data_IF_190440701304
#
_entry.id   IF_190440701304
#
_cell.length_a   1.000
_cell.length_b   1.000
_cell.length_c   1.000
_cell.angle_alpha   90.00
_cell.angle_beta   90.00
_cell.angle_gamma   90.00
#
_symmetry.space_group_name_H-M   'P 1'
#
loop_
_entity.id
_entity.type
_entity.pdbx_description
1 polymer ?
#
# COMPACT_ATOMS: atom_id res chain seq x y z
N UNK A 1 61.64 24.13 24.35
CA UNK A 1 60.80 22.38 24.26
C UNK A 1 59.50 22.65 25.00
N UNK A 2 58.66 23.17 25.27
CA UNK A 2 57.34 23.19 26.00
C UNK A 2 56.33 22.87 25.44
N UNK A 3 55.82 21.47 25.40
CA UNK A 3 54.19 21.15 25.15
C UNK A 3 53.23 21.09 26.06
N UNK A 4 52.26 22.45 25.36
CA UNK A 4 51.12 22.95 25.96
C UNK A 4 50.45 21.89 25.48
N UNK A 5 49.52 21.00 26.39
CA UNK A 5 48.68 19.73 25.98
C UNK A 5 46.85 20.79 26.56
N UNK A 6 46.40 20.81 25.73
CA UNK A 6 44.99 21.76 25.95
C UNK A 6 44.34 20.62 25.46
N UNK A 7 43.97 20.12 26.95
CA UNK A 7 42.55 19.70 27.09
C UNK A 7 40.97 19.91 26.19
N UNK A 8 40.92 19.61 25.92
CA UNK A 8 39.34 20.00 24.98
C UNK A 8 38.89 19.61 26.00
N UNK A 9 38.09 20.20 26.33
CA UNK A 9 36.23 19.57 27.08
C UNK A 9 35.35 19.61 26.69
N UNK A 10 34.74 18.51 25.82
CA UNK A 10 33.26 18.97 24.94
C UNK A 10 32.48 18.65 26.21
N UNK A 11 32.10 20.08 26.28
CA UNK A 11 30.73 20.33 26.54
C UNK A 11 29.75 19.84 25.82
N UNK A 12 28.97 18.48 25.89
CA UNK A 12 27.96 18.03 25.38
C UNK A 12 26.86 18.79 26.09
N UNK A 13 26.32 19.51 25.20
CA UNK A 13 24.66 20.27 25.73
C UNK A 13 23.85 19.18 26.36
N UNK A 14 24.09 18.55 26.87
CA UNK A 14 22.33 17.94 27.51
C UNK A 14 21.47 19.01 27.63
N UNK A 15 20.66 19.12 26.47
CA UNK A 15 19.30 19.77 26.46
C UNK A 15 18.13 18.80 27.03
N UNK A 16 18.60 18.31 28.07
CA UNK A 16 17.20 17.16 28.69
C UNK A 16 16.62 18.69 28.80
N UNK A 17 15.29 18.42 27.49
CA UNK A 17 13.99 19.25 27.95
C UNK A 17 12.61 17.83 27.74
N UNK A 18 12.81 16.65 28.44
CA UNK A 18 12.16 15.57 28.12
C UNK A 18 10.81 16.23 28.81
N UNK A 19 10.14 17.32 27.47
CA UNK A 19 8.48 17.16 27.45
C UNK A 19 7.51 15.69 26.90
N UNK A 20 6.38 15.60 27.26
CA UNK A 20 5.87 14.44 26.63
C UNK A 20 6.73 13.36 25.54
N UNK A 21 6.57 12.35 25.39
CA UNK A 21 7.20 11.09 24.89
C UNK A 21 6.14 10.21 24.45
N UNK A 22 5.89 10.02 23.00
CA UNK A 22 5.25 8.77 22.30
C UNK A 22 5.97 7.60 22.35
N UNK A 23 5.05 6.69 23.02
CA UNK A 23 4.74 5.21 23.21
C UNK A 23 4.43 4.25 22.52
N UNK A 24 5.11 3.51 21.75
CA UNK A 24 4.69 2.30 20.44
C UNK A 24 4.33 0.95 21.10
N UNK A 25 2.89 0.70 20.72
CA UNK A 25 2.55 -0.36 20.69
C UNK A 25 2.36 -2.08 19.45
N UNK A 26 3.83 -1.81 18.78
CA UNK A 26 3.43 -2.41 17.34
C UNK A 26 4.82 -3.32 16.73
N UNK A 27 4.72 -3.90 15.83
CA UNK A 27 5.93 -4.45 15.15
C UNK A 27 7.16 -3.34 14.59
N UNK A 28 8.56 -3.44 14.62
CA UNK A 28 9.32 -2.42 14.07
C UNK A 28 9.12 -2.21 12.64
N UNK A 29 9.00 -3.23 12.08
CA UNK A 29 8.14 -3.11 10.64
C UNK A 29 7.31 -2.31 10.18
N UNK A 30 6.62 -1.99 11.00
CA UNK A 30 5.21 -1.03 10.88
C UNK A 30 5.87 0.61 10.20
N UNK A 31 4.71 0.65 9.23
CA UNK A 31 5.23 2.16 8.47
C UNK A 31 5.55 2.84 9.00
N UNK A 32 4.35 3.48 10.21
CA UNK A 32 4.43 5.05 11.17
C UNK A 32 5.61 4.76 11.76
N UNK A 33 5.66 3.51 12.52
CA UNK A 33 7.15 3.49 13.52
C UNK A 33 8.21 3.79 12.39
N UNK A 34 8.53 2.77 10.95
CA UNK A 34 9.65 2.83 10.58
C UNK A 34 9.82 3.83 9.80
N UNK A 35 9.29 4.85 9.48
CA UNK A 35 9.10 6.54 8.89
C UNK A 35 9.64 7.12 9.94
N UNK A 36 9.30 7.27 11.55
CA UNK A 36 10.17 8.04 12.70
C UNK A 36 11.36 7.72 12.75
N UNK A 37 11.65 6.42 13.16
CA UNK A 37 12.96 5.58 12.65
C UNK A 37 14.28 6.42 11.69
N UNK A 38 13.24 6.36 10.54
CA UNK A 38 14.28 7.39 9.80
C UNK A 38 14.26 8.73 9.27
N UNK A 39 13.43 9.04 10.50
CA UNK A 39 13.12 10.82 10.42
C UNK A 39 14.13 11.21 12.07
N UNK A 40 15.32 9.96 12.21
CA UNK A 40 15.87 10.00 13.36
C UNK A 40 15.13 10.78 14.50
N UNK A 41 13.57 9.97 15.23
CA UNK A 41 12.55 10.60 15.77
C UNK A 41 12.59 9.41 16.52
N UNK A 42 13.28 8.83 18.06
CA UNK A 42 13.49 7.79 18.53
C UNK A 42 12.04 7.65 19.85
N UNK A 43 11.33 6.77 20.34
CA UNK A 43 10.01 6.48 20.58
C UNK A 43 10.14 4.62 21.34
N UNK A 44 9.98 4.87 22.48
CA UNK A 44 9.29 3.51 23.11
C UNK A 44 8.78 2.43 21.91
N UNK A 45 9.01 1.02 22.13
CA UNK A 45 8.42 0.58 21.17
C UNK A 45 8.74 -1.09 22.15
N UNK A 46 7.28 -1.31 22.25
CA UNK A 46 6.86 -2.72 22.95
C UNK A 46 5.97 -3.61 22.41
N UNK A 47 5.94 -5.15 22.58
CA UNK A 47 5.03 -5.75 21.95
C UNK A 47 3.85 -6.28 22.27
N UNK A 48 3.71 -5.49 23.61
CA UNK A 48 2.75 -5.74 24.38
C UNK A 48 1.55 -4.26 24.86
N UNK A 49 0.50 -3.77 24.32
CA UNK A 49 -0.23 -3.05 25.16
C UNK A 49 -0.15 -2.54 26.59
N UNK A 50 -0.10 -3.67 27.43
CA UNK A 50 -0.22 -3.68 28.89
C UNK A 50 1.23 -3.10 29.26
N UNK A 51 2.27 -3.59 28.43
CA UNK A 51 3.36 -3.45 28.97
C UNK A 51 3.56 -1.40 28.54
N UNK A 52 3.61 -1.24 27.19
CA UNK A 52 3.33 -0.08 26.60
C UNK A 52 2.51 0.90 27.58
N UNK A 53 1.89 0.41 28.36
CA UNK A 53 1.24 1.52 29.16
C UNK A 53 1.72 1.53 30.61
N UNK A 54 1.58 0.43 30.96
CA UNK A 54 2.70 0.39 32.42
C UNK A 54 4.03 1.05 32.37
N UNK A 55 4.74 1.05 31.13
CA UNK A 55 6.19 2.26 30.87
C UNK A 55 6.03 3.26 30.18
N UNK A 56 4.28 3.81 30.15
CA UNK A 56 4.23 5.68 29.45
C UNK A 56 4.74 6.04 30.59
N UNK A 57 4.91 7.00 30.53
CA UNK A 57 5.20 8.41 31.68
C UNK A 57 3.64 8.85 31.77
N UNK A 58 3.05 9.68 32.92
CA UNK A 58 1.63 9.94 32.88
C UNK A 58 1.56 11.13 32.14
N UNK A 59 0.57 11.19 31.81
CA UNK A 59 0.15 12.39 30.53
C UNK A 59 0.65 12.69 29.27
N UNK A 60 1.43 11.26 29.07
CA UNK A 60 1.62 10.89 27.53
C UNK A 60 0.48 10.52 26.47
N UNK A 61 1.58 9.91 25.66
CA UNK A 61 0.33 9.25 24.60
C UNK A 61 1.47 8.01 24.03
N UNK A 62 0.21 6.79 23.85
CA UNK A 62 0.60 5.82 23.48
C UNK A 62 -0.06 5.14 22.25
N UNK A 63 0.46 4.63 21.56
CA UNK A 63 0.00 4.20 20.25
C UNK A 63 -0.30 3.00 20.14
N UNK A 64 -1.30 1.84 19.77
CA UNK A 64 -1.72 0.57 19.75
C UNK A 64 -1.95 0.37 18.24
N UNK A 65 -1.24 -0.25 17.66
CA UNK A 65 -0.91 -0.30 16.35
C UNK A 65 -2.05 -1.91 15.94
N UNK A 66 -2.14 -2.00 14.41
CA UNK A 66 -3.38 -3.12 13.94
C UNK A 66 -1.90 -4.34 13.61
N UNK A 67 -1.05 -4.86 14.32
CA UNK A 67 0.08 -5.94 13.79
C UNK A 67 -0.92 -6.93 12.83
N UNK A 68 -2.28 -7.35 13.60
CA UNK A 68 -2.95 -8.60 12.90
C UNK A 68 -3.57 -8.29 11.96
N UNK A 69 -3.66 -7.29 11.38
CA UNK A 69 -4.74 -6.44 10.43
C UNK A 69 -4.89 -7.61 8.85
N UNK A 70 -5.75 -7.85 7.97
CA UNK A 70 -6.69 -7.72 8.62
C UNK A 70 -7.83 -8.71 9.19
N UNK A 71 -6.70 -9.78 9.60
CA UNK A 71 -7.00 -11.44 9.63
C UNK A 71 -7.56 -11.10 11.37
N UNK A 72 -7.27 -9.91 12.26
CA UNK A 72 -7.07 -10.03 13.87
C UNK A 72 -7.20 -8.76 14.49
N UNK A 73 -8.74 -8.00 14.80
CA UNK A 73 -8.67 -7.39 15.28
C UNK A 73 -8.13 -6.76 16.55
N UNK A 74 -7.12 -5.86 16.68
CA UNK A 74 -6.44 -5.32 18.07
C UNK A 74 -7.24 -5.52 19.32
N UNK A 75 -6.66 -6.29 20.26
CA UNK A 75 -7.16 -6.69 21.70
C UNK A 75 -6.64 -5.72 22.68
N UNK A 76 -7.38 -4.82 23.32
CA UNK A 76 -6.76 -4.41 24.64
C UNK A 76 -7.92 -4.68 25.59
N UNK A 77 -7.28 -5.02 26.72
CA UNK A 77 -7.93 -5.75 27.81
C UNK A 77 -9.16 -4.36 28.57
N UNK A 78 -9.66 -4.12 29.04
CA UNK A 78 -10.43 -2.90 29.51
C UNK A 78 -9.70 -2.48 30.87
N UNK A 79 -9.21 -3.37 31.77
CA UNK A 79 -7.97 -2.72 32.64
C UNK A 79 -6.83 -2.06 31.79
N UNK A 80 -6.32 -1.96 30.91
CA UNK A 80 -5.46 -1.23 30.46
C UNK A 80 -6.04 -0.18 29.68
N UNK A 81 -7.38 -0.27 29.51
CA UNK A 81 -8.13 1.16 29.42
C UNK A 81 -8.17 2.03 30.41
N UNK A 82 -8.48 1.33 31.84
CA UNK A 82 -8.55 2.25 32.69
C UNK A 82 -7.11 2.63 33.11
N UNK A 83 -5.99 1.60 32.85
CA UNK A 83 -4.53 2.21 33.80
C UNK A 83 -4.37 3.19 32.93
N UNK A 84 -4.98 3.40 31.93
CA UNK A 84 -4.47 4.61 30.47
C UNK A 84 -4.97 6.10 31.39
N UNK A 85 -6.23 5.94 31.77
CA UNK A 85 -7.16 6.38 32.35
C UNK A 85 -6.07 7.34 33.83
N UNK A 86 -5.82 6.33 34.75
CA UNK A 86 -5.29 6.43 35.89
C UNK A 86 -3.91 7.61 35.80
N UNK A 87 -3.27 7.17 34.86
CA UNK A 87 -2.22 7.77 34.21
C UNK A 87 -2.64 9.16 33.32
N UNK A 88 -3.84 9.02 32.86
CA UNK A 88 -3.83 10.28 32.28
C UNK A 88 -3.49 10.56 30.74
N UNK A 89 -3.15 9.11 30.26
CA UNK A 89 -2.69 9.14 28.82
C UNK A 89 -3.49 9.29 27.49
N UNK A 90 -3.05 10.02 26.88
CA UNK A 90 -3.88 9.55 25.58
C UNK A 90 -3.44 8.75 24.62
N UNK A 91 -4.83 7.80 24.31
CA UNK A 91 -4.59 6.70 23.84
C UNK A 91 -4.67 6.83 22.08
N UNK A 92 -4.47 6.15 21.13
CA UNK A 92 -4.27 5.93 19.76
C UNK A 92 -4.56 4.39 19.56
N UNK A 93 -5.52 3.99 19.22
CA UNK A 93 -5.87 2.27 19.07
C UNK A 93 -6.44 1.98 17.33
N UNK A 94 -5.97 1.46 16.45
CA UNK A 94 -5.90 0.65 15.37
C UNK A 94 -6.88 -0.51 15.30
N UNK A 95 -7.87 -0.34 14.68
CA UNK A 95 -8.69 -1.66 14.44
C UNK A 95 -9.01 -2.80 15.49
N UNK A 96 -9.63 -1.69 17.04
CA UNK A 96 -10.02 -2.40 18.32
C UNK A 96 -11.03 -3.15 17.60
N UNK A 97 -10.80 -3.91 19.11
CA UNK A 97 -11.81 -5.43 19.38
C UNK A 97 -12.83 -4.89 20.01
N UNK A 98 -12.17 -4.07 21.06
CA UNK A 98 -13.30 -3.23 21.54
C UNK A 98 -13.25 -2.08 22.08
N UNK A 99 -13.85 -1.22 22.22
CA UNK A 99 -13.87 0.00 23.31
C UNK A 99 -14.81 -0.37 24.26
N UNK A 100 -14.49 0.18 25.68
CA UNK A 100 -14.85 0.92 26.25
C UNK A 100 -16.29 1.66 26.23
N UNK A 101 -17.64 1.53 26.34
CA UNK A 101 -18.88 2.60 25.83
C UNK A 101 -18.92 3.34 24.04
N UNK A 102 -18.40 1.98 23.08
CA UNK A 102 -18.45 2.35 21.75
C UNK A 102 -19.15 0.70 21.11
N UNK A 103 -20.39 0.58 20.87
CA UNK A 103 -20.46 -0.27 20.26
C UNK A 103 -19.86 -0.59 18.80
N UNK A 104 -19.30 -1.92 19.06
CA UNK A 104 -18.30 -2.06 17.84
C UNK A 104 -19.36 -3.87 17.30
N UNK A 105 -19.68 -3.29 15.50
CA UNK A 105 -20.14 -4.57 15.08
C UNK A 105 -19.00 -5.21 14.68
N UNK A 106 -19.05 -6.80 13.89
CA UNK A 106 -17.82 -7.25 13.35
C UNK A 106 -17.81 -6.49 11.95
N UNK A 107 -16.48 -6.95 11.79
CA UNK A 107 -15.29 -6.36 10.48
C UNK A 107 -16.28 -6.58 9.23
N UNK A 108 -16.10 -5.70 8.36
CA UNK A 108 -16.87 -5.38 6.94
C UNK A 108 -15.84 -5.09 6.07
N UNK A 109 -15.75 -5.41 4.50
CA UNK A 109 -14.81 -4.99 3.63
C UNK A 109 -15.63 -3.52 3.11
N UNK A 110 -14.53 -3.18 2.40
CA UNK A 110 -14.91 -1.37 1.47
C UNK A 110 -15.53 -2.25 -0.14
N UNK A 111 -16.51 -2.16 -0.45
CA UNK A 111 -16.33 -2.43 -2.32
C UNK A 111 -16.18 -1.20 -3.08
N UNK A 112 -17.06 -0.01 -2.68
CA UNK A 112 -17.10 0.94 -3.51
C UNK A 112 -16.67 1.84 -2.84
N UNK A 113 -16.51 2.07 -1.48
CA UNK A 113 -16.44 3.30 -0.53
C UNK A 113 -14.49 3.78 -0.55
N UNK A 114 -15.03 5.25 -0.45
CA UNK A 114 -13.62 5.19 -0.66
C UNK A 114 -13.26 6.33 0.87
N UNK A 115 -12.16 6.39 1.22
CA UNK A 115 -11.70 7.31 2.54
C UNK A 115 -12.14 8.97 2.46
N UNK A 116 -12.37 9.53 3.02
CA UNK A 116 -13.09 10.85 2.92
C UNK A 116 -12.48 12.02 3.98
N UNK A 117 -12.09 13.11 3.62
CA UNK A 117 -11.90 13.93 5.22
C UNK A 117 -13.11 14.45 5.37
N UNK A 118 -13.78 14.64 6.49
CA UNK A 118 -15.64 14.85 6.41
C UNK A 118 -15.45 16.42 7.64
N UNK A 119 -14.45 16.52 8.21
CA UNK A 119 -14.21 17.81 8.68
C UNK A 119 -12.94 18.80 8.82
N UNK A 120 -12.77 19.95 9.07
CA UNK A 120 -11.48 20.71 9.37
C UNK A 120 -10.45 20.62 10.34
N UNK A 121 -9.23 20.90 10.49
CA UNK A 121 -8.88 20.69 11.18
C UNK A 121 -7.17 19.76 11.25
N UNK A 122 -6.67 18.96 9.85
CA UNK A 122 -5.91 18.62 9.73
C UNK A 122 -4.70 18.96 8.86
N UNK A 123 -4.73 20.49 8.48
CA UNK A 123 -4.08 21.18 7.74
C UNK A 123 -4.21 21.53 6.39
N UNK A 124 -4.14 22.10 5.51
CA UNK A 124 -3.94 22.54 3.82
C UNK A 124 -4.05 21.52 3.26
N UNK A 125 -3.22 20.57 3.35
CA UNK A 125 -3.49 19.14 2.56
C UNK A 125 -4.54 17.94 2.67
N UNK A 126 -5.39 18.20 3.72
CA UNK A 126 -6.10 17.61 4.29
C UNK A 126 -7.78 18.31 4.79
N UNK A 127 -7.89 19.12 3.28
CA UNK A 127 -9.68 19.85 3.34
C UNK A 127 -10.35 18.70 3.74
N UNK A 128 -11.36 19.02 3.58
CA UNK A 128 -13.05 18.45 3.83
C UNK A 128 -12.96 18.03 2.53
N UNK A 129 -14.00 16.77 2.15
CA UNK A 129 -13.62 15.89 0.54
C UNK A 129 -12.60 15.85 0.43
N UNK A 130 -11.69 15.77 0.47
CA UNK A 130 -10.50 15.22 0.14
C UNK A 130 -10.17 13.61 0.24
N UNK A 131 -10.03 13.18 -0.85
CA UNK A 131 -10.11 11.86 -0.76
C UNK A 131 -8.49 11.36 -0.91
N UNK A 132 -9.04 10.03 -0.28
CA UNK A 132 -7.26 9.40 0.41
C UNK A 132 -7.83 7.84 -0.41
N UNK A 133 -6.71 7.60 -0.64
CA UNK A 133 -6.56 6.03 -1.34
C UNK A 133 -6.35 5.08 -0.10
N UNK A 134 -6.71 4.05 0.59
CA UNK A 134 -6.71 2.64 1.07
C UNK A 134 -7.35 1.88 0.75
N UNK A 135 -6.16 0.81 0.01
CA UNK A 135 -6.26 -0.32 -0.42
C UNK A 135 -6.90 -1.98 0.17
N UNK A 136 -7.82 -2.53 -0.03
CA UNK A 136 -8.67 -3.14 0.15
C UNK A 136 -8.90 -3.55 1.34
N UNK A 137 -9.59 -2.12 1.82
CA UNK A 137 -9.68 -1.56 3.51
C UNK A 137 -11.43 -2.66 3.97
N UNK A 138 -10.45 -3.63 4.97
CA UNK A 138 -11.55 -4.27 6.50
C UNK A 138 -11.49 -3.41 7.20
N UNK A 139 -12.55 -2.65 8.02
CA UNK A 139 -12.43 -1.73 8.97
C UNK A 139 -14.11 -2.02 9.93
N UNK A 140 -13.88 -1.63 11.04
CA UNK A 140 -15.01 -2.22 12.19
C UNK A 140 -16.51 -1.09 11.93
N UNK A 141 -17.23 -1.85 11.84
CA UNK A 141 -18.61 -0.57 12.29
C UNK A 141 -19.18 -0.32 13.29
N UNK A 142 -19.31 1.31 13.20
CA UNK A 142 -19.40 1.70 14.87
C UNK A 142 -19.83 2.94 14.13
N UNK A 143 -20.38 4.09 15.53
CA UNK A 143 -20.72 5.55 15.03
C UNK A 143 -20.09 6.27 15.77
N UNK A 144 -19.61 7.70 15.56
CA UNK A 144 -19.21 8.45 16.00
C UNK A 144 -19.61 9.68 15.27
N UNK A 145 -19.80 10.88 16.32
CA UNK A 145 -20.75 12.34 15.98
C UNK A 145 -19.89 13.18 15.33
N UNK A 146 -18.66 13.42 15.08
CA UNK A 146 -17.69 13.86 14.50
C UNK A 146 -16.35 13.31 14.13
N UNK A 147 -16.32 12.46 13.12
CA UNK A 147 -15.34 11.82 12.29
C UNK A 147 -14.55 12.56 11.70
N UNK A 148 -13.27 11.98 12.00
CA UNK A 148 -12.14 12.98 10.88
C UNK A 148 -11.66 12.70 9.35
N UNK A 149 -12.27 11.20 9.47
CA UNK A 149 -12.18 10.42 8.35
C UNK A 149 -13.70 9.71 8.08
N UNK A 150 -14.24 9.25 7.37
CA UNK A 150 -15.10 8.64 6.89
C UNK A 150 -14.70 7.65 5.47
N UNK A 151 -15.31 6.63 5.60
CA UNK A 151 -15.72 5.45 4.58
C UNK A 151 -17.09 6.28 3.63
N UNK A 152 -17.13 6.63 2.35
CA UNK A 152 -18.27 6.89 1.85
C UNK A 152 -18.72 6.07 0.48
N UNK A 153 -19.08 5.96 -0.07
CA UNK A 153 -19.22 5.94 -2.06
C UNK A 153 -19.54 7.46 -2.32
N UNK A 154 -18.46 7.67 -2.53
CA UNK A 154 -18.64 9.23 -3.43
C UNK A 154 -17.63 9.38 -4.65
N UNK A 155 -18.30 10.17 -5.25
CA UNK A 155 -17.97 10.47 -6.98
C UNK A 155 -16.63 11.88 -7.06
N UNK A 156 -15.56 11.22 -7.53
CA UNK A 156 -13.96 12.09 -8.13
C UNK A 156 -12.71 11.80 -8.21
N UNK A 157 -11.57 11.42 -8.22
CA UNK A 157 -10.70 11.70 -7.60
C UNK A 157 -9.36 11.66 -6.40
N UNK A 158 -9.16 13.19 -6.83
CA UNK A 158 -8.88 13.91 -5.11
C UNK A 158 -9.71 14.16 -4.64
N UNK A 159 -10.70 14.57 -4.63
CA UNK A 159 -12.12 15.14 -3.93
C UNK A 159 -13.22 14.53 -4.54
N UNK A 160 -13.99 14.72 -3.11
CA UNK A 160 -15.73 14.32 -3.40
C UNK A 160 -16.34 15.50 -3.87
N UNK A 161 -16.89 15.34 -5.49
CA UNK A 161 -17.70 16.54 -5.90
C UNK A 161 -18.60 16.52 -6.05
N UNK A 162 -19.63 16.02 -5.34
CA UNK A 162 -20.79 15.66 -4.85
C UNK A 162 -20.82 15.75 -3.45
N UNK A 163 -20.28 16.07 -2.38
CA UNK A 163 -20.31 15.98 -1.21
C UNK A 163 -20.77 14.44 -0.46
N UNK A 164 -20.40 14.48 0.82
CA UNK A 164 -21.07 13.42 1.27
C UNK A 164 -22.16 12.65 1.67
N UNK A 165 -22.84 11.21 1.35
CA UNK A 165 -24.04 10.84 1.61
C UNK A 165 -24.24 10.70 2.79
N UNK A 166 -25.26 10.63 3.07
CA UNK A 166 -25.67 10.21 4.68
C UNK A 166 -25.19 8.88 4.86
N UNK A 167 -25.58 7.80 4.48
CA UNK A 167 -24.31 6.66 4.52
C UNK A 167 -22.88 6.47 4.32
N UNK A 168 -22.44 6.77 5.74
CA UNK A 168 -20.80 7.17 5.78
C UNK A 168 -20.54 6.45 6.97
N UNK A 169 -19.63 5.82 7.20
CA UNK A 169 -18.87 5.06 7.98
C UNK A 169 -17.62 5.98 8.62
N UNK A 170 -17.76 6.09 10.17
CA UNK A 170 -16.34 6.61 11.20
C UNK A 170 -15.45 6.19 10.62
N UNK A 171 -14.14 6.87 10.20
CA UNK A 171 -12.91 5.54 10.05
C UNK A 171 -12.18 5.81 11.63
N UNK A 172 -11.44 7.63 11.24
CA UNK A 172 -10.74 8.08 12.21
C UNK A 172 -11.86 9.41 13.31
N UNK A 173 -11.46 8.88 14.94
CA UNK A 173 -12.27 9.86 15.33
C UNK A 173 -11.84 9.86 16.53
N UNK A 174 -12.11 11.06 16.90
CA UNK A 174 -11.86 11.18 18.60
C UNK A 174 -12.64 11.09 19.91
N UNK A 175 -11.98 10.84 21.14
CA UNK A 175 -13.54 10.66 22.16
C UNK A 175 -12.59 11.19 23.18
N UNK A 176 -12.53 12.96 22.81
CA UNK A 176 -12.05 13.78 23.99
C UNK A 176 -12.72 13.85 25.45
N UNK A 177 -13.65 12.94 25.65
CA UNK A 177 -13.80 12.67 27.03
C UNK A 177 -12.89 11.93 28.10
N UNK A 178 -12.45 11.02 27.12
CA UNK A 178 -11.67 9.68 27.40
C UNK A 178 -9.96 9.66 26.99
N UNK A 179 -9.70 10.60 26.16
CA UNK A 179 -8.72 10.98 25.09
C UNK A 179 -8.14 9.60 24.46
N UNK A 180 -9.31 9.37 23.72
CA UNK A 180 -8.77 8.55 23.32
C UNK A 180 -9.43 8.61 21.39
N UNK A 181 -8.23 8.45 20.85
CA UNK A 181 -8.41 8.76 18.86
C UNK A 181 -8.38 6.93 18.58
N UNK A 182 -9.45 6.68 17.89
CA UNK A 182 -9.83 5.59 17.54
C UNK A 182 -9.82 5.68 15.88
N UNK A 183 -8.73 4.56 15.74
CA UNK A 183 -9.38 4.28 13.83
C UNK A 183 -9.82 3.16 13.66
N UNK A 184 -11.01 2.94 13.16
CA UNK A 184 -11.68 1.48 12.72
C UNK A 184 -10.88 0.90 11.63
N UNK A 185 -9.90 1.15 11.05
CA UNK A 185 -9.12 0.52 10.28
C UNK A 185 -7.24 0.53 10.67
N UNK A 186 -6.91 -0.17 9.72
CA UNK A 186 -5.20 0.35 9.84
C UNK A 186 -4.80 1.39 9.05
N UNK A 187 -4.49 2.59 9.62
CA UNK A 187 -4.01 3.51 8.73
C UNK A 187 -2.47 3.72 9.03
N UNK A 188 -1.83 2.55 9.86
CA UNK A 188 -0.08 3.04 9.77
C UNK A 188 0.59 1.73 8.73
N UNK A 189 -0.24 1.14 7.92
CA UNK A 189 0.16 0.61 7.10
C UNK A 189 0.44 1.36 5.90
N UNK A 190 0.66 2.62 5.11
CA UNK A 190 0.32 3.71 4.19
C UNK A 190 1.05 3.65 3.28
N UNK A 191 2.36 3.03 3.57
CA UNK A 191 3.92 2.65 2.57
C UNK A 191 3.46 1.29 1.61
N UNK A 192 3.26 0.12 2.90
CA UNK A 192 3.48 -1.09 2.54
C UNK A 192 2.11 -1.35 1.98
N UNK A 193 0.91 -0.91 2.59
CA UNK A 193 -0.78 -0.92 1.63
C UNK A 193 -0.34 -0.14 0.59
N UNK A 194 0.45 0.63 0.05
CA UNK A 194 0.88 1.53 -1.05
C UNK A 194 -0.63 3.08 -1.00
N UNK A 195 -0.98 3.40 0.12
CA UNK A 195 -1.75 4.48 0.11
C UNK A 195 -1.21 5.65 -0.45
N UNK A 196 -2.49 6.43 -1.04
CA UNK A 196 -2.08 7.52 -2.13
C UNK A 196 -2.96 8.72 -1.46
N UNK A 197 -3.24 9.50 -1.99
CA UNK A 197 -1.17 10.36 -2.40
C UNK A 197 -0.50 10.18 -1.04
N UNK A 198 0.75 9.58 -1.02
CA UNK A 198 2.07 10.00 -0.13
C UNK A 198 1.33 10.94 0.57
N UNK A 199 1.73 12.32 0.12
CA UNK A 199 2.06 13.99 0.81
C UNK A 199 0.94 13.63 1.86
N UNK A 200 -0.15 13.22 1.44
CA UNK A 200 -1.17 13.97 2.27
C UNK A 200 -1.42 12.92 3.09
N UNK A 201 -0.49 11.48 3.27
CA UNK A 201 -0.72 10.38 4.14
C UNK A 201 0.26 11.04 5.19
N UNK A 202 1.45 11.70 4.84
CA UNK A 202 2.56 11.59 5.70
C UNK A 202 1.87 13.01 6.41
N UNK A 203 1.63 14.19 5.67
CA UNK A 203 0.53 15.43 6.60
C UNK A 203 -0.84 15.19 7.96
N UNK A 204 -1.03 13.66 7.66
CA UNK A 204 -1.94 12.91 8.08
C UNK A 204 -1.48 12.67 9.49
N UNK A 205 -0.84 11.58 9.19
CA UNK A 205 0.26 11.51 10.51
C UNK A 205 1.08 12.36 11.44
N UNK A 206 1.84 13.24 10.72
CA UNK A 206 2.10 14.19 11.20
C UNK A 206 1.84 14.93 12.02
N UNK A 207 0.31 15.59 11.66
CA UNK A 207 -0.69 16.13 12.29
C UNK A 207 -1.40 15.32 14.00
N UNK A 208 -1.80 14.05 13.10
CA UNK A 208 -2.12 12.85 14.52
C UNK A 208 -0.93 12.69 15.53
N UNK A 209 0.32 12.89 15.15
CA UNK A 209 1.45 12.76 15.80
C UNK A 209 1.71 14.34 16.61
N UNK A 210 1.47 15.48 16.22
CA UNK A 210 1.20 16.69 16.79
C UNK A 210 0.07 16.59 17.85
N UNK A 211 -1.15 16.06 17.80
CA UNK A 211 -2.22 15.87 18.23
C UNK A 211 -2.19 15.10 19.78
N UNK A 212 -1.33 13.76 19.78
CA UNK A 212 -1.14 13.19 20.46
C UNK A 212 0.07 13.77 21.24
N UNK A 213 0.91 14.57 21.10
CA UNK A 213 1.86 15.07 22.00
C UNK A 213 2.77 16.57 20.78
N UNK A 214 1.91 17.58 21.33
CA UNK A 214 2.71 18.69 21.15
C UNK A 214 4.05 19.12 20.94
N UNK A 215 5.25 17.97 21.56
CA UNK A 215 6.35 18.16 21.04
C UNK A 215 7.03 17.88 19.39
N UNK A 216 5.88 17.13 19.08
CA UNK A 216 6.28 16.50 17.61
C UNK A 216 5.57 17.49 16.92
N UNK A 217 5.47 18.83 17.23
CA UNK A 217 5.02 19.87 16.02
C UNK A 217 6.43 20.16 15.50
N UNK A 218 5.38 20.09 14.14
CA UNK A 218 6.90 20.11 12.97
C UNK A 218 7.65 19.01 12.96
N UNK A 219 7.50 18.14 13.23
CA UNK A 219 8.45 16.84 13.34
C UNK A 219 7.69 16.54 11.61
N UNK A 220 8.63 16.00 10.43
CA UNK A 220 8.42 15.70 9.19
C UNK A 220 8.82 14.35 8.78
N UNK A 221 7.82 13.46 8.24
CA UNK A 221 8.19 12.26 7.97
C UNK A 221 8.78 12.03 6.64
N UNK A 222 10.41 11.42 6.96
CA UNK A 222 11.09 10.91 5.66
C UNK A 222 9.68 9.35 5.21
N UNK A 223 9.12 9.89 4.05
CA UNK A 223 8.33 8.68 3.72
C UNK A 223 8.80 8.24 2.32
N UNK A 224 9.32 7.40 1.85
CA UNK A 224 9.72 6.91 0.77
C UNK A 224 8.22 5.78 -0.43
N UNK A 225 7.95 6.44 -0.92
CA UNK A 225 6.40 5.40 -1.42
C UNK A 225 6.67 4.17 -1.69
N UNK A 226 6.57 3.22 -1.84
CA UNK A 226 6.72 2.03 -2.54
C UNK A 226 6.78 2.14 -4.51
N UNK A 227 5.43 2.84 -4.88
CA UNK A 227 5.98 3.22 -6.40
C UNK A 227 5.40 4.49 -6.30
N UNK A 228 6.87 4.78 -7.42
CA UNK A 228 6.60 6.28 -7.39
C UNK A 228 7.20 6.97 -8.62
N UNK A 229 6.94 8.20 -9.62
CA UNK A 229 7.66 8.63 -10.89
C UNK A 229 8.95 7.83 -10.40
N UNK A 230 9.59 8.01 -11.96
CA UNK A 230 11.02 8.22 -11.58
C UNK A 230 11.84 9.76 -11.83
N UNK A 231 10.87 10.25 -12.52
CA UNK A 231 11.52 11.43 -12.07
C UNK A 231 10.04 12.85 -11.51
N UNK A 232 10.65 13.45 -11.09
CA UNK A 232 9.65 15.04 -10.68
C UNK A 232 9.24 15.60 -11.81
N UNK A 233 8.32 16.49 -11.57
CA UNK A 233 7.47 17.44 -12.66
C UNK A 233 8.68 18.68 -13.54
N UNK A 234 9.68 18.81 -12.77
CA UNK A 234 10.29 19.47 -13.52
C UNK A 234 12.04 18.78 -13.31
N UNK A 235 12.03 17.77 -13.52
CA UNK A 235 13.26 17.26 -13.34
C UNK A 235 13.90 16.80 -14.88
N UNK A 236 14.74 17.41 -15.13
CA UNK A 236 15.47 17.10 -16.54
C UNK A 236 15.60 16.05 -16.69
N UNK A 237 15.12 15.71 -17.58
CA UNK A 237 15.16 14.33 -18.50
C UNK A 237 16.85 14.44 -18.51
N UNK A 238 17.05 12.71 -18.62
CA UNK A 238 18.78 12.26 -19.68
C UNK A 238 18.07 12.29 -21.01
N UNK A 239 19.34 12.15 -21.67
CA UNK A 239 19.27 12.42 -22.95
C UNK A 239 18.74 11.09 -23.80
N UNK A 240 19.20 9.89 -23.37
CA UNK A 240 18.70 8.34 -23.40
C UNK A 240 17.56 8.00 -22.56
N UNK A 241 16.47 8.65 -22.19
CA UNK A 241 15.65 8.47 -21.75
C UNK A 241 15.03 7.74 -22.14
N UNK A 242 14.73 7.89 -23.60
CA UNK A 242 13.55 6.82 -24.41
C UNK A 242 14.00 5.60 -24.29
N UNK A 243 15.30 5.42 -24.44
CA UNK A 243 15.94 4.07 -24.24
C UNK A 243 15.90 3.20 -23.15
N UNK A 244 16.14 4.49 -22.04
CA UNK A 244 16.02 3.70 -20.72
C UNK A 244 14.36 3.46 -20.17
N UNK A 245 13.76 3.87 -20.90
CA UNK A 245 11.95 3.80 -20.89
C UNK A 245 11.75 2.44 -20.89
N UNK A 246 11.84 2.07 -22.42
CA UNK A 246 11.68 0.90 -23.12
C UNK A 246 12.36 0.00 -22.79
N UNK A 247 13.82 -0.21 -22.49
CA UNK A 247 14.56 -0.91 -21.83
C UNK A 247 14.01 -1.43 -20.27
N UNK A 248 13.57 -0.37 -19.43
CA UNK A 248 13.15 -0.61 -18.24
C UNK A 248 11.42 -1.46 -18.37
N UNK A 249 11.02 -0.97 -19.08
CA UNK A 249 9.69 -1.55 -19.29
C UNK A 249 9.91 -3.35 -19.94
N UNK A 250 10.25 -3.33 -20.97
CA UNK A 250 11.04 -5.23 -21.33
C UNK A 250 11.69 -5.97 -20.07
N UNK A 251 12.70 -5.25 -19.47
CA UNK A 251 12.84 -5.80 -17.91
C UNK A 251 11.54 -6.35 -17.03
N UNK A 252 10.27 -5.17 -16.55
CA UNK A 252 9.24 -5.07 -16.14
C UNK A 252 8.68 -6.80 -16.25
N UNK A 253 8.47 -6.89 -18.06
CA UNK A 253 8.11 -8.33 -18.30
C UNK A 253 9.29 -9.39 -17.60
N UNK A 254 9.81 -9.09 -17.88
CA UNK A 254 11.64 -10.19 -17.62
C UNK A 254 11.17 -10.72 -16.03
N UNK A 255 10.79 -9.89 -15.35
CA UNK A 255 10.62 -9.86 -14.17
C UNK A 255 9.33 -10.18 -13.03
N UNK A 256 8.49 -9.66 -14.06
CA UNK A 256 6.98 -9.77 -14.08
C UNK A 256 6.24 -11.36 -13.74
N UNK A 257 7.64 -12.73 -13.84
CA UNK A 257 6.65 -13.75 -13.95
C UNK A 257 5.65 -13.91 -14.79
N UNK A 258 5.23 -13.33 -15.58
CA UNK A 258 3.70 -13.11 -16.28
C UNK A 258 4.38 -14.07 -17.84
N UNK A 259 5.51 -13.97 -18.25
CA UNK A 259 5.88 -15.01 -19.30
C UNK A 259 6.10 -16.33 -18.80
N UNK A 260 5.21 -17.15 -19.26
CA UNK A 260 4.81 -18.68 -18.90
C UNK A 260 5.66 -19.50 -18.94
N UNK A 261 6.34 -20.23 -18.15
CA UNK A 261 7.40 -20.87 -18.07
C UNK A 261 7.38 -22.88 -18.46
N UNK A 262 7.56 -23.08 -18.99
CA UNK A 262 7.03 -24.70 -19.27
C UNK A 262 6.52 -25.50 -17.99
N UNK A 263 7.69 -24.91 -17.58
CA UNK A 263 7.53 -25.98 -16.11
C UNK A 263 6.33 -25.84 -15.47
N UNK A 264 5.23 -24.86 -15.36
CA UNK A 264 4.59 -24.05 -14.72
C UNK A 264 3.13 -24.06 -15.69
N UNK A 265 3.37 -24.68 -16.98
CA UNK A 265 2.10 -24.29 -18.15
C UNK A 265 0.85 -25.13 -18.07
N UNK A 266 1.07 -26.55 -17.81
CA UNK A 266 0.14 -27.55 -17.38
C UNK A 266 -0.80 -27.18 -16.23
N UNK A 267 -0.12 -26.88 -14.98
CA UNK A 267 -0.54 -26.56 -13.84
C UNK A 267 -1.43 -25.11 -13.76
N UNK A 268 -1.13 -24.29 -15.02
CA UNK A 268 -2.09 -23.07 -15.15
C UNK A 268 -3.12 -23.64 -15.91
N UNK A 269 -2.87 -24.10 -16.76
CA UNK A 269 -3.90 -24.80 -17.60
C UNK A 269 -5.26 -25.04 -16.80
N UNK A 270 -4.96 -26.14 -15.88
CA UNK A 270 -5.22 -27.23 -15.12
C UNK A 270 -6.42 -26.00 -14.22
N UNK A 271 -5.63 -24.76 -13.49
CA UNK A 271 -6.82 -23.89 -13.02
C UNK A 271 -7.40 -23.13 -13.43
N UNK A 272 -7.12 -22.66 -14.63
CA UNK A 272 -7.83 -22.09 -15.85
C UNK A 272 -9.45 -22.69 -16.27
N UNK A 273 -8.99 -24.24 -16.72
CA UNK A 273 -10.26 -25.05 -16.79
C UNK A 273 -10.86 -25.18 -15.62
N UNK A 274 -10.37 -25.37 -14.42
CA UNK A 274 -11.20 -25.04 -13.47
C UNK A 274 -11.91 -23.96 -13.05
N UNK A 275 -12.05 -22.96 -13.83
CA UNK A 275 -12.40 -21.60 -13.29
C UNK A 275 -12.05 -20.34 -12.71
N UNK A 276 -10.47 -20.69 -11.97
CA UNK A 276 -9.76 -19.72 -11.58
C UNK A 276 -9.12 -19.06 -12.18
N UNK A 277 -9.43 -17.51 -12.05
CA UNK A 277 -8.78 -16.37 -12.97
C UNK A 277 -7.47 -15.93 -11.88
N UNK A 278 -7.59 -16.34 -10.80
CA UNK A 278 -6.40 -15.42 -9.98
C UNK A 278 -5.54 -16.31 -9.51
N UNK A 279 -4.30 -15.79 -9.02
CA UNK A 279 -3.63 -16.81 -8.22
C UNK A 279 -2.74 -15.49 -7.23
N UNK A 280 -2.06 -16.13 -5.83
CA UNK A 280 -1.23 -15.02 -5.50
C UNK A 280 0.75 -14.85 -6.04
N UNK A 281 0.85 -14.42 -6.43
CA UNK A 281 2.19 -13.89 -7.10
C UNK A 281 3.07 -15.08 -6.81
N UNK A 282 3.94 -15.58 -7.79
CA UNK A 282 4.76 -16.99 -7.34
C UNK A 282 5.90 -16.63 -6.75
N UNK A 283 6.78 -17.11 -6.56
CA UNK A 283 8.08 -16.16 -5.58
C UNK A 283 9.05 -15.97 -6.98
N UNK A 284 9.84 -15.21 -6.43
CA UNK A 284 10.53 -14.55 -7.30
C UNK A 284 12.23 -15.70 -7.97
N UNK A 285 11.99 -16.54 -7.43
CA UNK A 285 13.39 -17.60 -7.72
C UNK A 285 12.77 -18.79 -8.84
N UNK A 286 11.46 -18.61 -9.13
CA UNK A 286 11.12 -19.17 -10.57
C UNK A 286 11.33 -18.58 -11.50
N UNK A 287 11.48 -19.81 -12.58
CA UNK A 287 12.16 -19.51 -14.18
C UNK A 287 10.99 -19.14 -14.82
N UNK A 288 11.51 -18.28 -15.16
CA UNK A 288 10.60 -16.83 -16.74
C UNK A 288 10.25 -17.78 -18.07
N UNK A 289 9.51 -17.47 -18.54
CA UNK A 289 9.28 -17.75 -19.82
C UNK A 289 10.28 -17.38 -21.17
N UNK A 290 9.71 -17.53 -21.77
CA UNK A 290 10.42 -16.65 -23.18
C UNK A 290 9.34 -16.50 -24.21
N UNK A 291 8.34 -16.85 -23.59
CA UNK A 291 7.53 -16.46 -24.51
C UNK A 291 6.84 -17.70 -25.31
N UNK A 292 7.41 -18.85 -24.96
CA UNK A 292 6.88 -19.67 -26.45
C UNK A 292 5.67 -20.11 -25.71
N UNK A 293 4.95 -20.40 -24.46
CA UNK A 293 4.06 -21.10 -23.71
C UNK A 293 3.31 -20.12 -23.72
N UNK A 294 3.31 -18.47 -23.71
CA UNK A 294 2.45 -17.64 -23.90
C UNK A 294 3.19 -16.47 -22.43
N UNK A 295 2.10 -16.01 -22.24
CA UNK A 295 2.16 -14.93 -20.90
C UNK A 295 0.64 -14.32 -20.79
N UNK A 296 0.89 -14.40 -19.26
CA UNK A 296 -0.44 -14.40 -18.10
C UNK A 296 -1.26 -12.70 -18.83
N UNK A 297 -2.65 -12.24 -18.58
CA UNK A 297 -3.46 -10.81 -18.65
C UNK A 297 -2.47 -10.03 -17.81
N UNK A 298 -2.06 -10.19 -16.77
CA UNK A 298 -1.46 -9.08 -15.70
C UNK A 298 -1.50 -9.27 -14.22
N UNK A 299 -1.67 -8.56 -13.56
CA UNK A 299 -2.10 -8.25 -12.05
C UNK A 299 -3.18 -7.77 -12.12
N UNK A 300 -4.08 -8.08 -11.13
CA UNK A 300 -4.93 -8.12 -11.12
C UNK A 300 -5.24 -6.32 -10.32
N UNK A 301 -6.64 -5.74 -10.95
CA UNK A 301 -6.60 -4.47 -10.52
C UNK A 301 -7.05 -3.86 -8.97
N UNK A 302 -7.30 -4.79 -8.13
CA UNK A 302 -7.34 -4.71 -7.01
C UNK A 302 -5.85 -5.24 -6.28
N UNK A 303 -5.28 -3.62 -5.78
CA UNK A 303 -4.45 -3.66 -4.58
C UNK A 303 -4.96 -4.47 -3.28
N UNK A 304 -3.98 -5.45 -2.96
CA UNK A 304 -4.47 -6.22 -1.26
C UNK A 304 -4.01 -4.91 -0.05
N UNK A 305 -4.38 -5.85 0.78
CA UNK A 305 -4.39 -4.56 2.38
C UNK A 305 -2.74 -4.09 2.67
N UNK A 306 -1.93 -5.53 2.26
CA UNK A 306 -0.06 -5.27 1.95
C UNK A 306 0.42 -4.38 0.87
N UNK A 307 -0.65 -4.07 -0.08
CA UNK A 307 0.24 -3.61 -1.70
C UNK A 307 0.53 -4.74 -2.91
N UNK A 308 0.34 -6.05 -1.90
CA UNK A 308 0.28 -6.66 -3.34
C UNK A 308 -1.13 -7.09 -4.45
N UNK A 309 -0.31 -7.86 -5.27
CA UNK A 309 -1.45 -7.85 -6.41
C UNK A 309 -1.37 -9.23 -6.75
N UNK A 310 -2.62 -10.12 -6.99
CA UNK A 310 -2.73 -11.39 -7.59
C UNK A 310 -2.39 -11.15 -8.91
N UNK A 311 -1.54 -12.29 -9.35
CA UNK A 311 -1.40 -12.56 -10.77
C UNK A 311 -3.09 -12.70 -11.81
N UNK A 312 -3.07 -12.12 -12.53
CA UNK A 312 -4.38 -12.84 -13.42
C UNK A 312 -4.20 -13.90 -14.43
N UNK A 313 -4.65 -15.17 -14.57
CA UNK A 313 -4.52 -16.06 -15.65
C UNK A 313 -4.82 -16.30 -16.67
N UNK A 314 -5.52 -15.64 -17.34
CA UNK A 314 -6.61 -15.67 -18.41
C UNK A 314 -5.67 -15.34 -19.79
N UNK A 315 -5.19 -16.36 -20.33
CA UNK A 315 -5.04 -16.38 -21.86
C UNK A 315 -5.36 -15.47 -22.38
N UNK A 316 -4.61 -14.27 -22.91
CA UNK A 316 -5.98 -13.08 -24.16
C UNK A 316 -4.95 -12.96 -25.27
N UNK A 317 -5.40 -13.11 -26.81
CA UNK A 317 -4.31 -12.37 -27.40
C UNK A 317 -4.14 -11.63 -28.00
N UNK A 318 -4.91 -10.32 -27.23
CA UNK A 318 -4.60 -8.85 -26.88
C UNK A 318 -3.47 -8.95 -25.93
N UNK A 319 -3.06 -9.46 -24.95
CA UNK A 319 -2.47 -9.20 -23.43
C UNK A 319 -0.88 -9.97 -24.37
N UNK A 320 -1.12 -10.67 -25.36
CA UNK A 320 0.36 -11.29 -25.74
C UNK A 320 0.92 -10.17 -27.27
N UNK A 321 -0.20 -9.91 -27.97
CA UNK A 321 0.74 -8.81 -28.89
C UNK A 321 0.65 -7.52 -28.19
N UNK A 322 0.09 -7.21 -27.39
CA UNK A 322 0.71 -5.74 -26.83
C UNK A 322 1.90 -6.10 -25.71
N UNK A 323 1.96 -6.82 -24.77
CA UNK A 323 3.74 -7.21 -24.87
C UNK A 323 4.33 -7.99 -25.65
N UNK A 324 4.07 -8.35 -26.78
CA UNK A 324 5.37 -8.55 -27.80
C UNK A 324 5.04 -7.01 -28.60
N UNK A 325 4.63 -6.47 -28.48
CA UNK A 325 5.03 -5.07 -29.38
C UNK A 325 5.72 -4.30 -28.07
N UNK A 326 5.84 -4.20 -27.11
CA UNK A 326 6.61 -3.59 -25.85
C UNK A 326 7.53 -3.70 -25.78
N UNK A 327 8.46 -5.26 -25.75
CA UNK A 327 9.49 -6.20 -26.38
C UNK A 327 10.13 -5.70 -27.78
N UNK A 328 9.17 -5.69 -28.89
CA UNK A 328 9.82 -4.88 -29.88
C UNK A 328 10.12 -3.55 -29.92
N UNK A 329 9.40 -3.22 -29.07
CA UNK A 329 9.96 -1.47 -28.99
C UNK A 329 11.30 -1.25 -28.10
N UNK A 330 11.33 -2.47 -26.82
CA UNK A 330 12.74 -2.09 -26.77
C UNK A 330 13.77 -2.91 -27.78
N UNK A 331 13.39 -3.74 -28.57
CA UNK A 331 14.51 -4.20 -29.30
C UNK A 331 14.98 -3.04 -30.84
N UNK A 332 13.83 -1.94 -30.83
CA UNK A 332 14.31 -1.52 -32.10
C UNK A 332 14.99 -0.45 -31.90
N UNK A 333 15.31 -0.21 -30.80
CA UNK A 333 16.33 0.79 -30.56
C UNK A 333 18.08 0.64 -29.88
N UNK A 334 17.09 -0.23 -28.58
CA UNK A 334 18.48 -1.09 -27.54
C UNK A 334 19.01 -2.25 -28.07
N UNK A 335 18.60 -2.89 -29.59
CA UNK A 335 19.04 -4.06 -30.45
C UNK A 335 19.11 -5.09 -28.74
N UNK A 336 18.57 -5.54 -27.97
CA UNK A 336 18.30 -6.75 -27.42
C UNK A 336 17.72 -7.59 -27.84
N UNK A 337 18.58 -8.37 -27.93
CA UNK A 337 18.57 -10.05 -28.42
C UNK A 337 17.31 -10.83 -28.21
N UNK A 338 16.86 -10.72 -26.88
CA UNK A 338 16.46 -11.46 -25.76
C UNK A 338 15.00 -10.74 -25.99
N UNK A 339 14.66 -9.16 -25.80
CA UNK A 339 13.40 -8.58 -26.38
C UNK A 339 12.67 -8.97 -27.60
N UNK A 340 13.92 -8.99 -28.82
CA UNK A 340 13.72 -9.70 -30.21
C UNK A 340 13.09 -11.32 -29.97
N UNK A 341 13.56 -12.04 -29.36
CA UNK A 341 13.29 -13.33 -29.51
C UNK A 341 11.77 -13.49 -28.74
N UNK A 342 12.25 -13.07 -27.49
CA UNK A 342 10.57 -13.29 -26.65
C UNK A 342 9.41 -12.55 -27.79
N UNK A 343 9.60 -11.43 -28.49
CA UNK A 343 8.63 -10.99 -29.06
C UNK A 343 7.87 -11.69 -30.07
N UNK A 344 8.88 -12.53 -31.18
CA UNK A 344 8.86 -13.44 -32.19
C UNK A 344 7.84 -14.62 -31.30
N UNK A 345 7.91 -15.02 -29.93
CA UNK A 345 8.17 -16.01 -29.59
C UNK A 345 6.12 -16.04 -29.08
N UNK A 346 6.10 -14.80 -28.53
CA UNK A 346 4.49 -14.34 -28.15
C UNK A 346 3.79 -14.25 -29.67
N UNK A 347 4.24 -13.79 -30.82
CA UNK A 347 3.67 -13.49 -31.83
C UNK A 347 3.42 -14.91 -32.38
N UNK A 348 4.54 -15.91 -32.73
CA UNK A 348 4.17 -16.93 -33.22
C UNK A 348 3.41 -17.70 -32.06
N UNK A 349 3.22 -17.61 -30.80
CA UNK A 349 1.98 -18.27 -29.98
C UNK A 349 0.70 -17.25 -30.57
N UNK A 350 0.12 -16.51 -30.70
CA UNK A 350 -0.69 -15.55 -30.90
C UNK A 350 -1.39 -16.62 -32.58
N UNK A 351 -0.45 -16.58 -33.50
CA UNK A 351 -0.96 -17.22 -34.98
C UNK A 351 -0.17 -18.34 -35.18
N UNK A 352 0.05 -19.32 -34.48
CA UNK A 352 0.88 -20.42 -35.30
C UNK A 352 0.79 -21.35 -33.79
N UNK A 353 0.49 -21.46 -32.74
CA UNK A 353 0.88 -22.38 -31.53
C UNK A 353 -0.46 -22.66 -30.46
N UNK A 354 -0.67 -21.31 -30.43
CA UNK A 354 -2.15 -21.33 -29.58
C UNK A 354 -3.20 -22.17 -30.55
N UNK A 355 -4.73 -22.22 -29.26
CA UNK A 355 -6.14 -21.68 -30.36
C UNK A 355 -6.37 -21.24 -30.42
N UNK A 356 -5.81 -19.65 -30.58
CA UNK A 356 -6.73 -18.50 -30.70
C UNK A 356 -6.69 -18.33 -32.49
N UNK A 357 -5.69 -18.63 -33.43
CA UNK A 357 -6.02 -18.91 -35.00
C UNK A 357 -6.43 -20.77 -35.08
N UNK A 358 -6.70 -21.38 -34.41
CA UNK A 358 -7.24 -22.81 -34.39
C UNK A 358 -8.21 -23.01 -34.32
N UNK A 359 -8.72 -24.55 -35.21
CA UNK A 359 -9.93 -25.10 -35.29
C UNK A 359 -10.47 -24.26 -36.90
N UNK A 360 -11.58 -24.11 -36.71
CA UNK A 360 -12.23 -23.03 -37.68
C UNK A 360 -11.87 -22.05 -38.09
N UNK A 361 -11.06 -21.12 -37.21
CA UNK A 361 -10.59 -20.43 -37.99
C UNK A 361 -8.97 -20.17 -38.36
N UNK A 362 -8.91 -21.95 -38.58
CA UNK A 362 -7.21 -21.65 -39.22
C UNK A 362 -8.02 -22.92 -40.52
N UNK A 363 -9.02 -22.94 -40.48
CA UNK A 363 -9.71 -23.50 -41.87
C UNK A 363 -10.33 -22.41 -42.72
N UNK A 364 -9.57 -22.07 -44.11
CA UNK A 364 -9.44 -21.78 -45.34
C UNK A 364 -10.77 -21.84 -45.61
N UNK A 365 -11.67 -22.87 -45.53
CA UNK A 365 -13.13 -23.15 -46.32
C UNK A 365 -13.88 -22.26 -45.41
N UNK A 366 -13.95 -22.37 -44.21
CA UNK A 366 -14.69 -21.90 -43.19
C UNK A 366 -15.10 -20.07 -42.97
N UNK A 367 -16.20 -19.66 -43.12
CA UNK A 367 -16.42 -18.19 -42.92
C UNK A 367 -15.61 -17.08 -41.67
N UNK A 368 -15.08 -18.35 -40.70
CA UNK A 368 -14.26 -17.59 -39.49
C UNK A 368 -12.99 -17.90 -40.00
N UNK A 369 -11.82 -17.97 -40.92
CA UNK A 369 -10.98 -18.04 -41.57
C UNK A 369 -10.01 -16.53 -41.73
N UNK A 370 -8.86 -16.68 -40.55
CA UNK A 370 -8.08 -15.65 -39.93
C UNK A 370 -8.65 -14.99 -39.06
N UNK A 371 -9.68 -15.41 -38.57
CA UNK A 371 -10.13 -14.45 -37.53
C UNK A 371 -9.17 -14.91 -36.29
N UNK A 372 -8.55 -14.11 -35.01
CA UNK A 372 -8.09 -14.63 -34.04
C UNK A 372 -9.27 -14.07 -32.71
N UNK A 373 -9.19 -15.49 -31.95
CA UNK A 373 -9.73 -15.67 -30.91
C UNK A 373 -9.68 -14.56 -29.85
N UNK A 374 -10.44 -13.94 -28.93
CA UNK A 374 -10.14 -12.61 -27.88
C UNK A 374 -8.96 -13.98 -26.68
N UNK A 375 -10.14 -14.65 -26.37
CA UNK A 375 -9.30 -15.68 -25.29
C UNK A 375 -9.18 -17.16 -25.16
N UNK A 376 -8.52 -17.70 -24.69
CA UNK A 376 -8.19 -19.30 -25.05
C UNK A 376 -8.93 -20.20 -23.76
#
# INVERSE_FOLDING_TARGET
MILDLACVVAITSLFSTAGPTIVFNCKSDNDLYAALVRSRVECPLFASSTEAIERADPGSAVLVLADGYPDRQTRIDPAVFEQGTKKNLTLYVEYPEAVPGLNIAPPTKAVWERLVVSREGFGDLLPPMRILGVHDCTYIVTTASDPVLVLARVAGFDTAVFGLPDERFPILFELPERKLIISTTKLSGFVSGRFAPAREWASLWEQLLTRLDPAFKGVSLMITPLVRPSYGRDEPLPEDVERQVLRRAAEWYFNSRLLIHPSREAALHDLLRQGKEEVVLPSADLPVGDGSCGILEGYASTIQHDGNQNQRLPLRSDCHAESAMCLALDWSPNRSARSKAVAENLLNYVFFTSEFCGGVRGDPKHPAFGLVAWGA
#
